data_IF_509972523956
#
_entry.id   IF_509972523956
#
_cell.length_a   1.000
_cell.length_b   1.000
_cell.length_c   1.000
_cell.angle_alpha   90.00
_cell.angle_beta   90.00
_cell.angle_gamma   90.00
#
_symmetry.space_group_name_H-M   'P 1'
#
loop_
_entity.id
_entity.type
_entity.pdbx_description
1 polymer ?
#
# COMPACT_ATOMS: atom_id res chain seq x y z
N UNK A 1 -0.23 9.63 16.99
CA UNK A 1 0.93 9.44 16.28
C UNK A 1 0.83 7.97 15.97
N UNK A 2 0.99 7.56 14.69
CA UNK A 2 1.21 6.17 14.61
C UNK A 2 2.75 6.15 13.91
N UNK A 3 3.13 5.08 14.34
CA UNK A 3 4.50 4.50 14.18
C UNK A 3 4.55 3.57 12.83
N UNK A 4 5.17 4.36 11.74
CA UNK A 4 5.29 3.52 10.52
C UNK A 4 6.73 3.41 10.56
N UNK A 5 7.00 2.05 9.51
CA UNK A 5 8.46 1.69 9.09
C UNK A 5 8.45 2.41 8.07
N UNK A 6 9.95 2.66 7.74
CA UNK A 6 10.15 3.37 6.47
C UNK A 6 9.64 2.83 5.14
N UNK A 7 9.37 1.51 5.10
CA UNK A 7 8.68 0.90 3.76
C UNK A 7 7.16 0.59 3.98
N UNK A 8 6.70 1.04 5.56
CA UNK A 8 4.99 1.24 5.16
C UNK A 8 5.05 2.80 5.00
N UNK A 9 5.99 3.68 4.88
CA UNK A 9 5.41 4.97 4.71
C UNK A 9 5.98 4.84 3.02
N UNK A 10 6.62 4.26 2.53
CA UNK A 10 6.76 4.05 1.06
C UNK A 10 5.62 3.42 0.49
N UNK A 11 4.99 2.41 1.19
CA UNK A 11 3.69 1.84 0.63
C UNK A 11 2.59 2.99 0.79
N UNK A 12 2.38 3.29 1.83
CA UNK A 12 1.36 4.58 1.91
C UNK A 12 1.58 5.75 0.73
N UNK A 13 3.15 6.56 0.68
CA UNK A 13 2.65 7.19 -0.43
C UNK A 13 3.18 6.57 -1.90
N UNK A 14 2.48 5.59 -2.51
CA UNK A 14 2.39 4.92 -3.12
C UNK A 14 0.84 4.46 -3.33
N UNK A 15 0.37 4.15 -2.36
CA UNK A 15 -1.11 4.49 -2.72
C UNK A 15 -1.71 5.56 -2.75
N UNK A 16 -0.96 6.93 -1.74
CA UNK A 16 -1.53 8.16 -1.76
C UNK A 16 -1.78 8.78 -2.97
N UNK A 17 -0.53 8.55 -3.86
CA UNK A 17 -0.74 9.06 -5.49
C UNK A 17 -0.90 8.24 -6.07
N UNK A 18 -1.36 7.23 -6.16
CA UNK A 18 -2.21 6.62 -7.36
C UNK A 18 -4.20 6.79 -7.11
N UNK A 19 -4.24 6.75 -5.72
CA UNK A 19 -5.32 7.72 -5.52
C UNK A 19 -5.77 9.11 -5.93
N UNK A 20 -4.82 9.91 -5.75
CA UNK A 20 -4.88 10.93 -6.20
C UNK A 20 -4.45 11.29 -7.57
N UNK A 21 -3.66 10.58 -8.37
CA UNK A 21 -3.34 10.69 -9.99
C UNK A 21 -4.26 9.97 -10.83
N UNK A 22 -4.48 8.62 -10.47
CA UNK A 22 -5.67 7.67 -10.91
C UNK A 22 -6.95 7.36 -10.16
N UNK A 23 -7.23 7.78 -9.42
CA UNK A 23 -8.47 7.59 -8.58
C UNK A 23 -8.83 6.16 -8.03
N UNK A 24 -7.79 5.55 -7.79
CA UNK A 24 -7.83 4.39 -7.70
C UNK A 24 -6.30 3.76 -6.62
N UNK A 25 -6.29 2.82 -5.92
CA UNK A 25 -5.26 2.94 -5.21
C UNK A 25 -4.70 1.06 -6.62
N UNK A 26 -3.60 1.50 -6.20
CA UNK A 26 -2.64 0.67 -7.01
C UNK A 26 -2.64 -0.98 -5.97
N UNK A 27 -2.86 -1.80 -7.15
CA UNK A 27 -2.82 -3.36 -7.03
C UNK A 27 -1.25 -3.82 -6.09
N UNK A 28 -1.20 -4.66 -5.24
CA UNK A 28 0.02 -5.30 -4.63
C UNK A 28 1.35 -5.45 -5.42
N UNK A 29 0.80 -5.97 -6.46
CA UNK A 29 1.84 -6.08 -8.07
C UNK A 29 2.55 -4.57 -8.49
N UNK A 30 1.56 -3.90 -8.36
CA UNK A 30 2.20 -2.11 -8.85
C UNK A 30 2.95 -2.07 -7.72
N UNK A 31 2.50 -2.22 -6.81
CA UNK A 31 3.37 -1.90 -5.30
C UNK A 31 4.98 -2.15 -5.27
N UNK A 32 4.75 -3.65 -5.45
CA UNK A 32 6.06 -4.65 -5.33
C UNK A 32 6.98 -3.70 -6.14
N UNK A 33 6.41 -3.72 -7.63
CA UNK A 33 6.89 -3.66 -8.93
C UNK A 33 7.84 -1.99 -8.72
N UNK A 34 6.89 -1.26 -8.02
CA UNK A 34 7.34 0.22 -7.61
C UNK A 34 8.30 0.44 -6.75
N UNK A 35 8.50 0.05 -5.55
CA UNK A 35 9.35 -0.05 -4.52
C UNK A 35 9.96 -1.61 -4.59
N UNK A 36 10.29 -2.00 -5.66
CA UNK A 36 11.78 -2.92 -6.02
C UNK A 36 11.21 -4.11 -4.76
N UNK A 37 10.22 -4.51 -4.39
CA UNK A 37 10.16 -5.86 -3.10
C UNK A 37 10.33 -6.94 -4.22
N UNK A 38 10.67 -7.82 -3.69
CA UNK A 38 10.75 -9.59 -4.45
C UNK A 38 9.57 -10.07 -4.72
N UNK A 39 8.74 -9.65 -3.85
CA UNK A 39 7.68 -10.72 -4.11
C UNK A 39 6.12 -9.58 -3.61
N UNK A 40 5.28 -10.19 -4.35
CA UNK A 40 3.87 -9.65 -4.03
C UNK A 40 3.43 -9.76 -2.80
N UNK A 41 3.69 -10.82 -1.76
CA UNK A 41 3.60 -10.66 -0.27
C UNK A 41 4.24 -9.86 0.23
N UNK A 42 5.72 -9.39 -0.08
CA UNK A 42 5.76 -8.23 0.88
C UNK A 42 5.08 -7.18 1.16
N UNK A 43 4.30 -6.78 -0.35
CA UNK A 43 3.65 -5.36 -0.44
C UNK A 43 2.13 -5.62 0.70
N UNK A 44 1.80 -6.70 0.51
CA UNK A 44 0.57 -7.17 0.91
C UNK A 44 1.02 -7.10 2.63
N UNK A 45 1.95 -7.62 3.03
CA UNK A 45 2.33 -7.51 4.35
C UNK A 45 2.33 -6.45 4.78
N UNK A 46 2.78 -5.17 4.38
CA UNK A 46 2.76 -4.10 4.35
C UNK A 46 1.59 -2.99 4.71
N UNK A 47 0.51 -3.75 3.44
CA UNK A 47 -0.87 -2.67 2.88
C UNK A 47 -1.15 -3.59 4.41
N UNK A 48 -1.57 -4.75 4.74
CA UNK A 48 -2.57 -5.25 6.09
C UNK A 48 -2.25 -4.35 7.34
N UNK A 49 -0.31 -3.98 7.24
CA UNK A 49 -0.18 -3.44 8.81
C UNK A 49 -0.70 -2.35 8.98
N UNK A 50 -0.65 -1.71 7.70
CA UNK A 50 -1.32 0.44 6.97
C UNK A 50 -2.69 -0.17 7.36
N UNK A 51 -3.40 -1.16 7.13
CA UNK A 51 -5.02 -1.11 7.37
C UNK A 51 -4.70 -1.51 8.84
N UNK A 52 -4.18 -2.01 9.58
CA UNK A 52 -4.37 -2.36 10.93
C UNK A 52 -4.31 -1.01 11.80
N UNK A 53 -3.23 -0.46 11.48
CA UNK A 53 -2.89 0.69 11.89
C UNK A 53 -3.26 1.96 11.65
N UNK A 54 -5.02 1.52 10.81
CA UNK A 54 -5.51 2.59 10.75
C UNK A 54 -5.24 3.81 9.93
N UNK A 55 -4.14 3.30 9.11
CA UNK A 55 -3.50 4.90 8.30
C UNK A 55 -3.92 4.98 6.85
N UNK A 56 -4.69 3.37 6.10
CA UNK A 56 -5.54 3.37 5.67
C UNK A 56 -6.72 2.61 5.52
N UNK A 57 -7.78 2.95 4.70
CA UNK A 57 -8.91 1.95 4.98
C UNK A 57 -8.83 1.21 4.18
N UNK A 58 -9.47 -0.69 4.61
CA UNK A 58 -9.28 -1.48 3.65
C UNK A 58 -10.36 -1.17 2.52
N UNK A 59 -9.22 -1.80 1.25
CA UNK A 59 -9.98 -1.20 -0.04
C UNK A 59 -10.66 -2.46 -0.63
N UNK A 60 -12.54 -2.41 -0.33
CA UNK A 60 -13.50 -3.12 -0.91
C UNK A 60 -12.81 -3.17 -2.54
N UNK A 61 -12.84 -2.54 -3.11
CA UNK A 61 -12.14 -2.80 -4.94
C UNK A 61 -11.30 -3.54 -4.72
N UNK A 62 -9.75 -4.03 -4.06
CA UNK A 62 -9.17 -4.37 -4.42
C UNK A 62 -9.15 -6.18 -4.70
N UNK A 63 -10.06 -6.13 -4.31
CA UNK A 63 -10.55 -8.17 -4.71
C UNK A 63 -11.39 -8.02 -6.16
N UNK A 64 -11.14 -6.86 -6.96
CA UNK A 64 -11.49 -7.50 -8.25
C UNK A 64 -9.77 -7.28 -8.92
#
# INVERSE_FOLDING_TARGET
>A
MLNLTSQQIKVFDVIKESVQNNGYPPTRAEIAKILDFKSVNAAESHIKALVKKGVIEKVPGSSR
#
